data_IF_795757292513
#
_entry.id   IF_795757292513
#
_cell.length_a   1.000
_cell.length_b   1.000
_cell.length_c   1.000
_cell.angle_alpha   90.00
_cell.angle_beta   90.00
_cell.angle_gamma   90.00
#
_symmetry.space_group_name_H-M   'P 1'
#
loop_
_entity.id
_entity.type
_entity.pdbx_description
1 polymer ?
#
# COMPACT_ATOMS: atom_id res chain seq x y z
N UNK A 1 -5.03 -36.13 30.11
CA UNK A 1 -5.43 -36.29 28.95
C UNK A 1 -5.39 -34.58 28.95
N UNK A 2 -4.90 -34.27 28.10
CA UNK A 2 -4.68 -32.74 27.44
C UNK A 2 -5.78 -32.38 26.87
N UNK A 3 -6.75 -30.99 27.21
CA UNK A 3 -7.48 -30.86 26.22
C UNK A 3 -6.97 -29.23 25.43
N UNK A 4 -7.29 -29.62 23.90
CA UNK A 4 -6.61 -28.31 23.31
C UNK A 4 -8.01 -27.28 23.43
N UNK A 5 -7.57 -25.91 23.18
CA UNK A 5 -8.21 -25.31 23.24
C UNK A 5 -7.67 -24.00 22.45
N UNK A 6 -8.63 -23.61 21.18
CA UNK A 6 -8.65 -23.04 20.59
C UNK A 6 -9.18 -21.64 20.58
N UNK A 7 -8.66 -20.41 20.12
CA UNK A 7 -8.72 -19.25 20.66
C UNK A 7 -9.13 -18.57 19.43
N UNK A 8 -10.38 -18.04 18.83
CA UNK A 8 -10.68 -17.30 17.71
C UNK A 8 -10.40 -15.95 17.76
N UNK A 9 -9.24 -15.54 17.23
CA UNK A 9 -9.26 -14.00 16.91
C UNK A 9 -9.83 -13.65 16.29
N UNK A 10 -10.79 -12.64 16.48
CA UNK A 10 -12.37 -12.25 15.78
C UNK A 10 -11.92 -10.94 14.93
N UNK A 11 -10.70 -9.96 15.23
CA UNK A 11 -10.02 -9.11 14.41
C UNK A 11 -9.53 -9.81 12.81
N UNK A 12 -9.56 -10.90 12.85
CA UNK A 12 -8.85 -11.96 11.32
C UNK A 12 -9.98 -11.67 9.92
N UNK A 13 -9.83 -9.99 9.51
CA UNK A 13 -10.25 -9.83 7.98
C UNK A 13 -11.09 -8.75 7.99
N UNK A 14 -11.28 -7.90 9.06
CA UNK A 14 -11.47 -6.21 9.38
C UNK A 14 -10.51 -5.65 7.88
N UNK A 15 -11.03 -4.84 6.95
CA UNK A 15 -10.18 -4.19 6.47
C UNK A 15 -9.99 -2.50 7.25
N UNK A 16 -10.96 -2.30 7.69
CA UNK A 16 -11.05 -1.14 8.93
C UNK A 16 -9.85 -0.71 9.77
N UNK A 17 -9.66 -2.10 10.51
CA UNK A 17 -9.10 -2.22 11.35
C UNK A 17 -7.23 -2.40 11.10
N UNK A 18 -7.16 -3.09 9.44
CA UNK A 18 -6.13 -3.25 9.28
C UNK A 18 -5.54 -1.83 8.63
N UNK A 19 -6.46 -0.76 8.04
CA UNK A 19 -6.44 0.20 7.33
C UNK A 19 -5.46 0.84 8.90
N UNK A 20 -6.12 1.00 10.46
CA UNK A 20 -5.87 1.67 11.53
C UNK A 20 -4.09 1.13 11.85
N UNK A 21 -4.21 0.10 11.98
CA UNK A 21 -3.38 -0.55 12.57
C UNK A 21 -1.81 -0.28 11.68
N UNK A 22 -2.17 0.00 10.09
CA UNK A 22 -1.18 0.62 9.52
C UNK A 22 -0.67 2.03 9.43
N UNK A 23 -1.65 2.42 9.39
CA UNK A 23 -1.51 4.24 9.75
C UNK A 23 -0.89 4.59 10.94
N UNK A 24 -1.27 3.50 12.64
CA UNK A 24 -0.83 3.82 13.65
C UNK A 24 1.11 3.15 13.28
N UNK A 25 1.64 2.26 12.59
CA UNK A 25 3.07 1.48 12.26
C UNK A 25 3.11 2.69 11.67
N UNK A 26 2.79 3.43 10.94
CA UNK A 26 3.51 4.37 10.54
C UNK A 26 4.06 5.87 11.21
N UNK A 27 2.57 6.01 12.09
CA UNK A 27 3.40 7.33 13.50
C UNK A 27 4.08 6.57 14.13
N UNK A 28 4.69 5.51 14.43
CA UNK A 28 5.11 4.65 15.40
C UNK A 28 6.97 4.95 14.35
N UNK A 29 6.79 3.98 13.72
CA UNK A 29 7.76 3.64 12.53
C UNK A 29 7.89 4.95 11.39
N UNK A 30 8.88 6.07 11.58
CA UNK A 30 9.04 7.17 10.66
C UNK A 30 9.37 6.46 9.32
N UNK A 31 9.29 6.72 8.60
CA UNK A 31 9.97 6.00 7.18
C UNK A 31 11.41 6.41 7.30
N UNK A 32 12.68 5.54 7.67
CA UNK A 32 13.78 5.52 7.45
C UNK A 32 14.51 5.60 6.10
N UNK A 33 15.30 6.22 5.41
CA UNK A 33 15.38 6.55 3.98
C UNK A 33 16.85 5.63 4.32
N UNK A 34 16.70 4.05 3.44
CA UNK A 34 17.72 2.68 3.31
C UNK A 34 19.11 3.54 2.78
N UNK A 35 20.07 3.26 3.40
CA UNK A 35 21.59 3.47 2.93
C UNK A 35 21.66 3.48 1.49
N UNK A 36 22.20 3.92 1.27
CA UNK A 36 22.72 3.97 -0.64
C UNK A 36 23.17 2.70 -1.12
N UNK A 37 23.92 1.62 -0.28
CA UNK A 37 24.35 0.58 -0.28
C UNK A 37 23.30 -0.86 0.00
N UNK A 38 22.21 -0.22 0.27
CA UNK A 38 21.09 -1.27 0.35
C UNK A 38 19.98 -1.20 -0.24
N UNK A 39 20.09 0.29 -0.74
CA UNK A 39 18.97 0.98 -2.12
C UNK A 39 19.15 -0.16 -3.15
N UNK A 40 17.71 -1.05 -3.40
CA UNK A 40 17.80 -1.98 -4.39
C UNK A 40 18.27 -1.08 -6.12
N UNK A 41 18.90 -1.58 -7.06
CA UNK A 41 19.47 -0.95 -8.38
C UNK A 41 18.17 -0.72 -8.90
N UNK A 42 16.96 -1.66 -9.24
CA UNK A 42 16.05 -1.85 -9.49
C UNK A 42 15.44 -0.12 -9.70
N UNK A 43 15.35 0.29 -11.08
CA UNK A 43 14.67 1.73 -11.03
C UNK A 43 12.95 1.51 -10.88
N UNK A 44 12.58 1.87 -10.33
CA UNK A 44 11.46 2.48 -9.91
C UNK A 44 10.80 2.12 -11.25
N UNK A 45 9.33 1.76 -11.44
CA UNK A 45 8.63 1.19 -12.95
C UNK A 45 8.05 2.78 -12.84
N UNK A 46 8.56 3.48 -14.34
CA UNK A 46 8.15 4.88 -14.22
C UNK A 46 6.83 5.43 -14.40
N UNK A 47 5.80 5.33 -13.51
CA UNK A 47 4.91 6.08 -13.66
C UNK A 47 3.87 6.64 -14.74
N UNK A 48 3.87 5.65 -15.80
CA UNK A 48 3.79 6.86 -16.66
C UNK A 48 2.86 8.05 -16.79
N UNK A 49 2.88 8.87 -16.02
CA UNK A 49 2.08 10.22 -16.20
C UNK A 49 1.38 10.56 -17.57
N UNK A 50 0.24 9.98 -17.47
CA UNK A 50 -0.78 10.40 -18.61
C UNK A 50 -1.21 11.67 -18.53
N UNK A 51 -0.40 12.62 -18.69
CA UNK A 51 -0.74 13.93 -18.70
C UNK A 51 -1.55 14.28 -20.35
N UNK A 52 -2.85 14.17 -20.12
CA UNK A 52 -3.63 14.98 -21.02
C UNK A 52 -3.19 14.52 -22.72
N UNK A 53 -4.03 13.45 -23.27
CA UNK A 53 -4.83 13.65 -24.35
C UNK A 53 -6.25 13.54 -24.45
N UNK A 54 -6.47 15.23 -25.37
CA UNK A 54 -7.57 15.39 -25.03
C UNK A 54 -7.91 14.85 -26.81
N UNK A 55 -7.74 14.01 -27.20
CA UNK A 55 -8.43 13.85 -28.88
C UNK A 55 -9.57 14.20 -28.99
N UNK A 56 -9.72 15.46 -29.75
CA UNK A 56 -10.48 16.50 -30.46
C UNK A 56 -11.71 15.47 -30.65
N UNK A 57 -12.78 16.23 -30.42
CA UNK A 57 -14.57 16.29 -30.27
C UNK A 57 -14.56 16.69 -31.92
N UNK A 58 -15.52 15.91 -32.45
CA UNK A 58 -15.44 16.42 -34.02
C UNK A 58 -16.25 17.92 -34.38
N UNK A 59 -15.81 18.78 -35.18
CA UNK A 59 -16.65 19.86 -35.63
C UNK A 59 -18.22 19.45 -35.99
N UNK A 60 -18.83 20.56 -35.88
CA UNK A 60 -20.42 20.71 -36.28
C UNK A 60 -20.38 20.33 -37.49
N UNK A 61 -21.89 19.29 -37.41
CA UNK A 61 -22.86 19.58 -38.86
C UNK A 61 -23.94 20.92 -38.12
#
# INVERSE_FOLDING_TARGET
>A
MITQISHDVETVGDPAGLGLALAVAAELHPAVTRAPEVASAVPAPARRATAGRPRRRPVRG
#
